data_IF_410963797710
#
_entry.id   IF_410963797710
#
_cell.length_a   1.000
_cell.length_b   1.000
_cell.length_c   1.000
_cell.angle_alpha   90.00
_cell.angle_beta   90.00
_cell.angle_gamma   90.00
#
_symmetry.space_group_name_H-M   'P 1'
#
loop_
_entity.id
_entity.type
_entity.pdbx_description
1 polymer ?
#
# COMPACT_ATOMS: atom_id res chain seq x y z
N UNK A 1 -19.79 21.19 23.87
CA UNK A 1 -18.81 20.41 22.82
C UNK A 1 -18.54 18.80 22.80
N UNK A 2 -19.81 18.37 21.97
CA UNK A 2 -19.62 16.79 21.79
C UNK A 2 -19.44 16.75 19.91
N UNK A 3 -18.41 16.10 19.87
CA UNK A 3 -18.05 15.29 18.83
C UNK A 3 -18.58 14.32 18.75
N UNK A 4 -19.18 14.22 17.38
CA UNK A 4 -20.22 13.16 16.96
C UNK A 4 -18.43 12.42 15.96
N UNK A 5 -17.83 11.41 16.89
CA UNK A 5 -17.06 10.05 15.94
C UNK A 5 -17.77 9.25 15.10
N UNK A 6 -18.39 9.77 14.29
CA UNK A 6 -18.49 8.67 13.18
C UNK A 6 -17.24 8.33 12.32
N UNK A 7 -16.30 7.72 13.07
CA UNK A 7 -15.45 6.72 12.40
C UNK A 7 -15.90 5.66 11.38
N UNK A 8 -16.93 5.75 10.37
CA UNK A 8 -17.08 4.89 9.98
C UNK A 8 -16.00 3.74 8.75
N UNK A 9 -15.16 2.92 9.18
CA UNK A 9 -15.00 1.50 8.83
C UNK A 9 -16.00 1.90 7.49
N UNK A 10 -15.63 2.34 6.36
CA UNK A 10 -16.17 2.51 4.71
C UNK A 10 -15.66 0.93 4.58
N UNK A 11 -16.29 -0.24 4.53
CA UNK A 11 -16.41 -1.45 3.81
C UNK A 11 -16.39 -1.12 2.37
N UNK A 12 -15.61 -2.14 1.81
CA UNK A 12 -15.92 -2.33 0.19
C UNK A 12 -17.34 -2.80 -0.15
N UNK A 13 -17.76 -2.15 -0.22
CA UNK A 13 -18.93 -2.68 -0.86
C UNK A 13 -19.39 -3.53 -2.38
N UNK A 14 -18.91 -4.62 -2.70
CA UNK A 14 -19.03 -5.17 -3.93
C UNK A 14 -20.44 -5.62 -4.48
N UNK A 15 -20.99 -5.51 -5.29
CA UNK A 15 -22.08 -5.44 -6.20
C UNK A 15 -21.80 -6.38 -7.63
N UNK A 16 -22.30 -7.48 -8.10
CA UNK A 16 -21.88 -8.02 -9.26
C UNK A 16 -23.37 -8.24 -9.90
N UNK A 17 -23.50 -7.51 -10.66
CA UNK A 17 -25.09 -7.92 -11.14
C UNK A 17 -25.23 -8.69 -12.38
N UNK A 18 -25.97 -9.56 -11.88
CA UNK A 18 -26.60 -11.08 -12.71
C UNK A 18 -25.54 -11.96 -12.43
N UNK A 19 -25.00 -12.30 -11.38
CA UNK A 19 -23.98 -13.52 -10.54
C UNK A 19 -24.95 -14.32 -10.20
N UNK A 20 -25.03 -15.07 -10.01
CA UNK A 20 -25.38 -16.31 -8.95
C UNK A 20 -24.81 -16.29 -7.18
N UNK A 21 -25.82 -16.03 -6.61
CA UNK A 21 -25.18 -15.47 -5.11
C UNK A 21 -24.79 -16.60 -4.52
N UNK A 22 -24.68 -17.77 -4.87
CA UNK A 22 -24.20 -18.96 -4.55
C UNK A 22 -22.39 -18.57 -4.85
N UNK A 23 -22.26 -18.54 -6.08
CA UNK A 23 -21.11 -18.19 -6.70
C UNK A 23 -20.41 -16.75 -5.73
N UNK A 24 -21.15 -15.78 -5.62
CA UNK A 24 -20.74 -14.90 -4.77
C UNK A 24 -20.57 -15.07 -3.55
N UNK A 25 -21.26 -15.77 -2.66
CA UNK A 25 -21.21 -16.33 -1.42
C UNK A 25 -19.54 -17.29 -1.07
N UNK A 26 -18.97 -18.12 -2.19
CA UNK A 26 -18.41 -18.78 -1.79
C UNK A 26 -17.03 -18.28 -2.25
N UNK A 27 -16.88 -17.37 -2.82
CA UNK A 27 -15.48 -16.24 -3.38
C UNK A 27 -15.71 -15.36 -2.15
N UNK A 28 -16.33 -14.71 -1.58
CA UNK A 28 -16.56 -14.11 0.07
C UNK A 28 -16.07 -14.94 0.94
N UNK A 29 -16.56 -16.21 0.96
CA UNK A 29 -15.58 -16.88 1.56
C UNK A 29 -14.42 -17.21 1.45
N UNK A 30 -13.95 -17.13 0.39
CA UNK A 30 -12.64 -17.81 0.21
C UNK A 30 -11.78 -16.45 0.11
N UNK A 31 -12.00 -15.17 -0.08
CA UNK A 31 -11.64 -13.95 0.13
C UNK A 31 -11.40 -13.81 1.87
N UNK A 32 -12.50 -14.02 2.30
CA UNK A 32 -12.43 -13.49 3.89
C UNK A 32 -11.63 -14.80 4.51
N UNK A 33 -11.50 -16.10 4.02
CA UNK A 33 -10.29 -17.11 4.56
C UNK A 33 -8.94 -16.70 4.27
N UNK A 34 -8.49 -16.42 3.04
CA UNK A 34 -7.31 -15.87 2.59
C UNK A 34 -6.54 -14.74 2.59
N UNK A 35 -7.53 -13.72 3.07
CA UNK A 35 -7.17 -12.44 2.86
C UNK A 35 -6.21 -12.03 4.50
N UNK A 36 -4.84 -11.79 4.19
CA UNK A 36 -4.37 -11.41 5.38
C UNK A 36 -5.11 -9.86 6.25
N UNK A 37 -5.21 -9.89 7.31
CA UNK A 37 -5.58 -9.20 7.99
C UNK A 37 -5.01 -8.60 8.45
N UNK A 38 -5.14 -7.12 8.13
CA UNK A 38 -4.11 -5.93 8.57
C UNK A 38 -3.40 -6.08 10.01
N UNK A 39 -2.21 -6.80 10.39
CA UNK A 39 -2.13 -7.28 11.83
C UNK A 39 -1.40 -5.48 12.04
N UNK A 40 -1.80 -5.00 13.46
CA UNK A 40 -1.30 -4.01 13.61
C UNK A 40 0.71 -3.78 13.48
N UNK A 41 1.28 -2.85 13.25
CA UNK A 41 2.51 -3.31 12.99
C UNK A 41 3.06 -3.16 14.45
N UNK A 42 4.45 -4.36 14.29
CA UNK A 42 4.73 -4.76 15.69
C UNK A 42 5.22 -3.54 15.75
N UNK A 43 5.18 -3.16 17.26
CA UNK A 43 6.06 -1.74 18.23
C UNK A 43 7.32 -2.14 17.67
N UNK A 44 8.19 -0.89 16.80
CA UNK A 44 9.05 -1.04 15.98
C UNK A 44 10.30 -1.06 17.10
N UNK A 45 10.52 -2.08 18.24
CA UNK A 45 11.41 -2.15 19.12
C UNK A 45 13.19 -1.52 18.22
N UNK A 46 13.55 0.16 17.96
CA UNK A 46 14.68 0.60 17.95
C UNK A 46 15.45 -0.06 16.68
N UNK A 47 14.92 -0.90 15.98
CA UNK A 47 15.73 -0.64 14.60
C UNK A 47 15.36 0.31 13.56
N UNK A 48 16.09 1.33 13.24
CA UNK A 48 16.11 2.21 12.23
C UNK A 48 15.97 1.31 10.98
N UNK A 49 14.77 0.67 10.59
CA UNK A 49 14.78 -0.18 9.27
C UNK A 49 14.93 1.24 8.07
N UNK A 50 16.34 0.80 7.45
CA UNK A 50 17.13 1.99 6.09
C UNK A 50 15.77 2.02 5.26
N UNK A 51 15.40 3.33 5.57
CA UNK A 51 14.19 3.82 4.53
C UNK A 51 14.61 3.01 2.78
N UNK A 52 13.98 2.03 2.43
CA UNK A 52 14.02 1.39 1.13
C UNK A 52 13.74 2.53 0.35
N UNK A 53 14.81 3.19 -0.50
CA UNK A 53 15.00 3.96 -1.90
C UNK A 53 15.25 3.33 -2.96
N UNK A 54 13.88 3.27 -3.48
CA UNK A 54 13.29 2.53 -4.86
C UNK A 54 14.83 3.43 -6.07
N UNK A 55 15.76 2.91 -6.31
CA UNK A 55 16.88 3.26 -6.95
C UNK A 55 16.16 4.24 -8.44
N UNK A 56 15.77 5.01 -8.28
CA UNK A 56 15.59 5.54 -9.70
C UNK A 56 16.78 6.47 -10.36
N UNK A 57 17.72 5.82 -10.03
CA UNK A 57 19.29 5.66 -10.84
C UNK A 57 19.27 5.32 -11.87
N UNK A 58 18.76 4.06 -12.23
CA UNK A 58 18.47 3.45 -13.75
C UNK A 58 17.81 4.42 -14.36
N UNK A 59 16.45 4.78 -14.72
CA UNK A 59 15.89 5.70 -15.01
C UNK A 59 16.35 7.53 -14.99
N UNK A 60 17.05 7.98 -14.68
CA UNK A 60 17.81 9.29 -14.18
C UNK A 60 19.17 9.14 -15.41
N UNK A 61 18.94 10.16 -16.00
CA UNK A 61 20.42 10.67 -16.62
C UNK A 61 21.30 10.64 -15.25
N UNK A 62 22.34 10.48 -15.20
CA UNK A 62 23.35 11.11 -14.31
C UNK A 62 23.81 12.32 -14.84
N UNK A 63 23.91 12.74 -13.49
CA UNK A 63 24.56 14.62 -13.73
C UNK A 63 26.03 14.71 -14.06
N UNK A 64 26.80 13.54 -14.24
CA UNK A 64 28.01 13.90 -14.42
C UNK A 64 28.23 13.74 -15.94
N UNK A 65 27.79 13.99 -16.90
CA UNK A 65 27.42 14.78 -18.04
C UNK A 65 27.61 16.33 -17.88
N UNK A 66 27.72 17.22 -16.52
CA UNK A 66 27.36 18.34 -16.29
C UNK A 66 29.23 18.70 -15.66
N UNK A 67 30.18 18.25 -15.50
CA UNK A 67 31.44 18.53 -14.62
C UNK A 67 32.25 18.21 -16.34
N UNK A 68 32.40 19.32 -17.35
CA UNK A 68 33.03 19.91 -18.01
C UNK A 68 33.80 21.02 -17.15
N UNK A 69 34.70 20.77 -16.19
CA UNK A 69 35.63 21.57 -15.50
C UNK A 69 36.94 22.00 -16.18
N UNK A 70 37.17 22.62 -17.14
CA UNK A 70 38.22 23.37 -17.90
C UNK A 70 39.65 23.08 -16.68
N UNK A 71 40.68 22.41 -16.66
CA UNK A 71 41.56 22.70 -15.86
C UNK A 71 42.43 23.72 -16.55
N UNK A 72 42.52 24.35 -16.36
CA UNK A 72 43.69 25.48 -16.17
C UNK A 72 44.26 26.53 -15.16
#
# INVERSE_FOLDING_TARGET
MTGTETAGRSGLRVEVPGADPVIVAVITAAVDEVWPRPSAPASDDGASIPAWRFSGRWWSRPATVRRDRPLT
#
